data_IF_200007951216
#
_entry.id   IF_200007951216
#
_cell.length_a   1.000
_cell.length_b   1.000
_cell.length_c   1.000
_cell.angle_alpha   90.00
_cell.angle_beta   90.00
_cell.angle_gamma   90.00
#
_symmetry.space_group_name_H-M   'P 1'
#
loop_
_entity.id
_entity.type
_entity.pdbx_description
1 polymer ?
#
# COMPACT_ATOMS: atom_id res chain seq x y z
N UNK A 1 33.33 -25.25 -10.24
CA UNK A 1 32.17 -25.48 -9.20
C UNK A 1 31.62 -24.10 -9.85
N UNK A 2 30.59 -24.49 -11.03
CA UNK A 2 29.94 -23.07 -11.31
C UNK A 2 28.50 -22.93 -11.21
N UNK A 3 28.10 -21.85 -10.10
CA UNK A 3 26.49 -21.67 -9.40
C UNK A 3 25.74 -21.55 -10.50
N UNK A 4 24.78 -22.39 -10.70
CA UNK A 4 23.16 -21.76 -11.64
C UNK A 4 22.42 -20.98 -10.44
N UNK A 5 22.33 -20.03 -10.90
CA UNK A 5 21.15 -19.20 -10.34
C UNK A 5 19.90 -19.10 -11.38
N UNK A 6 19.08 -19.49 -11.03
CA UNK A 6 17.62 -20.04 -11.89
C UNK A 6 17.04 -18.66 -11.02
N UNK A 7 16.63 -17.95 -12.17
CA UNK A 7 15.54 -16.83 -11.73
C UNK A 7 13.71 -16.84 -11.85
N UNK A 8 13.08 -16.91 -10.90
CA UNK A 8 11.85 -16.90 -10.19
C UNK A 8 11.19 -15.90 -10.27
N UNK A 9 9.88 -16.19 -11.24
CA UNK A 9 8.66 -15.16 -10.91
C UNK A 9 7.96 -14.91 -9.85
N UNK A 10 7.44 -13.35 -9.30
CA UNK A 10 7.17 -13.38 -8.01
C UNK A 10 5.37 -12.80 -8.56
N UNK A 11 4.65 -13.21 -8.25
CA UNK A 11 3.19 -12.50 -8.48
C UNK A 11 3.26 -11.27 -7.05
N UNK A 12 2.95 -10.17 -7.39
CA UNK A 12 2.56 -9.25 -6.47
C UNK A 12 1.23 -9.56 -6.16
N UNK A 13 0.82 -10.20 -4.70
CA UNK A 13 -1.39 -9.47 -4.18
C UNK A 13 -0.71 -8.11 -3.89
N UNK A 14 -2.00 -7.34 -4.31
CA UNK A 14 -1.54 -5.76 -3.51
C UNK A 14 -2.31 -6.03 -2.54
N UNK A 15 -1.35 -5.26 -1.29
CA UNK A 15 -1.72 -4.34 0.02
C UNK A 15 -1.82 -3.29 0.07
N UNK A 16 -2.26 -2.40 -1.14
CA UNK A 16 -2.26 -1.19 -0.41
C UNK A 16 -3.43 -0.30 -0.33
N UNK A 17 -4.30 -1.54 0.71
CA UNK A 17 -5.72 -0.57 1.58
C UNK A 17 -5.62 -1.19 2.71
N UNK A 18 -4.10 -1.36 3.36
CA UNK A 18 -4.24 -1.60 4.94
C UNK A 18 -3.10 -1.25 5.76
N UNK A 19 -2.09 -0.98 5.20
CA UNK A 19 -0.18 -0.38 5.79
C UNK A 19 -0.51 1.03 5.04
N UNK A 20 -0.88 1.92 5.80
CA UNK A 20 -0.38 3.23 5.42
C UNK A 20 0.17 3.85 6.80
N UNK A 21 1.40 3.95 6.77
CA UNK A 21 2.18 4.44 7.85
C UNK A 21 3.95 4.27 7.82
N UNK A 22 4.49 4.00 7.20
CA UNK A 22 5.88 4.29 7.74
C UNK A 22 5.78 3.45 5.59
N UNK A 23 7.13 4.63 5.51
CA UNK A 23 7.93 3.95 4.06
C UNK A 23 8.94 2.92 4.78
N UNK A 24 9.08 2.50 4.57
CA UNK A 24 10.00 0.95 5.27
C UNK A 24 9.87 0.14 3.85
N UNK A 25 11.19 0.66 3.00
CA UNK A 25 11.26 -0.39 1.68
C UNK A 25 11.58 -1.65 2.48
N UNK A 26 10.73 -3.26 1.99
CA UNK A 26 11.06 -4.45 2.69
C UNK A 26 12.36 -4.91 1.56
N UNK A 27 13.22 -5.24 2.12
CA UNK A 27 14.15 -5.64 1.29
C UNK A 27 14.09 -7.45 1.96
N UNK A 28 13.95 -8.12 1.10
CA UNK A 28 13.84 -9.66 1.13
C UNK A 28 15.61 -10.23 0.78
N UNK A 29 16.28 -10.79 2.07
CA UNK A 29 17.38 -11.69 1.84
C UNK A 29 17.67 -13.09 1.48
N UNK A 30 18.07 -13.71 0.97
CA UNK A 30 18.16 -15.23 0.39
C UNK A 30 17.41 -15.79 1.54
N UNK A 31 16.63 -17.02 1.06
CA UNK A 31 16.14 -18.33 2.03
C UNK A 31 16.97 -19.35 2.22
N UNK A 32 17.47 -19.58 3.19
CA UNK A 32 18.04 -20.72 3.34
C UNK A 32 16.97 -22.12 4.50
N UNK A 33 16.58 -23.39 4.60
CA UNK A 33 16.04 -24.35 5.27
C UNK A 33 14.75 -24.34 4.82
N UNK A 34 14.60 -25.79 5.24
CA UNK A 34 12.88 -26.24 5.13
C UNK A 34 12.62 -27.10 7.05
N UNK A 35 12.41 -25.86 7.98
CA UNK A 35 11.50 -26.19 9.41
C UNK A 35 11.47 -24.74 9.24
N UNK A 36 9.53 -24.78 9.71
CA UNK A 36 8.99 -23.40 10.27
C UNK A 36 8.55 -23.62 12.26
N UNK A 37 9.34 -22.60 12.77
CA UNK A 37 9.23 -22.65 13.92
C UNK A 37 8.69 -21.32 14.41
N UNK A 38 7.04 -21.23 14.55
CA UNK A 38 6.62 -19.83 14.83
C UNK A 38 7.43 -19.38 15.97
N UNK A 39 8.32 -18.32 15.82
CA UNK A 39 9.06 -17.52 16.93
C UNK A 39 8.02 -16.23 17.20
N UNK A 40 7.42 -16.50 18.22
CA UNK A 40 6.70 -14.42 18.26
C UNK A 40 7.42 -13.31 17.60
N UNK A 41 7.19 -12.56 16.78
CA UNK A 41 7.57 -11.35 16.16
C UNK A 41 8.11 -10.46 17.00
N UNK A 42 9.78 -10.32 17.20
CA UNK A 42 10.37 -9.84 17.83
C UNK A 42 10.85 -8.23 17.40
N UNK A 43 10.63 -7.28 17.88
CA UNK A 43 10.61 -6.17 17.29
C UNK A 43 12.21 -5.49 18.30
N UNK A 44 12.83 -5.19 17.49
CA UNK A 44 14.30 -3.75 17.64
C UNK A 44 14.10 -2.82 17.97
N UNK A 45 14.60 -2.31 19.47
CA UNK A 45 14.57 -0.69 19.61
C UNK A 45 15.37 0.11 19.14
N UNK A 46 14.41 1.32 18.55
CA UNK A 46 15.70 1.93 17.78
C UNK A 46 16.91 2.82 18.80
N UNK A 47 16.60 2.85 19.77
CA UNK A 47 17.35 4.11 21.00
C UNK A 47 18.36 3.17 21.44
N UNK A 48 18.38 1.56 21.60
CA UNK A 48 19.51 0.35 22.25
C UNK A 48 19.65 -0.75 21.88
N UNK A 49 18.86 -0.77 20.60
CA UNK A 49 18.82 -2.27 19.56
C UNK A 49 18.65 -3.15 20.80
N UNK A 50 17.98 -3.24 21.37
CA UNK A 50 17.17 -4.62 22.56
C UNK A 50 16.29 -5.44 21.75
N UNK A 51 16.23 -6.67 21.59
CA UNK A 51 15.45 -7.28 20.75
C UNK A 51 14.29 -7.64 21.58
N UNK A 52 13.42 -7.19 21.71
CA UNK A 52 11.90 -8.10 22.59
C UNK A 52 10.70 -8.12 21.86
N UNK A 53 9.62 -9.19 22.66
CA UNK A 53 8.55 -9.45 22.11
C UNK A 53 7.52 -7.99 21.39
N UNK A 54 7.11 -8.42 20.30
CA UNK A 54 6.82 -7.00 20.13
C UNK A 54 4.84 -6.58 20.93
N UNK A 55 4.59 -7.22 21.51
CA UNK A 55 3.02 -7.20 22.88
C UNK A 55 4.21 -6.79 23.89
N UNK A 56 4.92 -6.02 23.76
CA UNK A 56 5.29 -5.40 25.10
C UNK A 56 5.43 -3.63 24.27
N UNK A 57 4.83 -2.90 25.32
CA UNK A 57 4.45 -1.35 24.41
C UNK A 57 5.70 -0.49 24.54
N UNK A 58 6.28 -0.91 25.86
CA UNK A 58 7.79 -0.22 25.30
C UNK A 58 9.43 -1.33 25.97
N UNK A 59 10.33 -0.49 25.00
CA UNK A 59 11.60 -1.79 25.31
C UNK A 59 11.60 -1.63 26.78
N UNK A 60 12.00 -2.88 27.33
CA UNK A 60 12.52 -3.24 28.43
C UNK A 60 13.57 -2.84 29.34
N UNK A 61 14.21 -2.54 28.33
CA UNK A 61 16.03 -2.04 28.52
C UNK A 61 16.00 -0.47 28.64
N UNK A 62 15.29 0.54 27.53
CA UNK A 62 15.51 1.27 27.94
C UNK A 62 14.05 2.34 28.04
N UNK A 63 12.45 1.82 28.17
CA UNK A 63 11.51 2.41 28.17
C UNK A 63 11.28 3.26 26.86
N UNK A 64 12.08 3.37 25.72
CA UNK A 64 11.65 4.05 24.58
C UNK A 64 10.20 3.51 24.21
N UNK A 65 9.69 4.38 23.18
CA UNK A 65 8.36 3.74 22.24
C UNK A 65 8.72 3.47 20.97
N UNK A 66 9.89 3.86 20.62
CA UNK A 66 10.35 3.69 19.21
C UNK A 66 11.09 2.44 18.79
N UNK A 67 9.99 2.00 17.75
CA UNK A 67 10.39 0.16 17.37
C UNK A 67 10.74 0.78 15.89
N UNK A 68 11.57 -0.25 15.50
CA UNK A 68 12.26 -0.61 13.59
C UNK A 68 11.36 -1.52 13.58
N UNK A 69 10.31 -1.01 12.78
CA UNK A 69 9.33 -2.50 12.31
C UNK A 69 9.52 -2.87 10.90
N UNK A 70 10.52 -4.04 11.48
CA UNK A 70 10.90 -5.15 10.12
C UNK A 70 9.56 -6.15 10.38
N UNK A 71 8.74 -6.24 9.67
CA UNK A 71 7.44 -7.79 10.66
C UNK A 71 8.50 -8.10 9.05
N UNK A 72 9.03 -9.31 9.83
CA UNK A 72 9.34 -10.28 8.67
C UNK A 72 8.00 -11.39 8.17
N UNK A 73 7.41 -11.04 7.82
CA UNK A 73 6.15 -11.58 7.10
C UNK A 73 7.06 -12.78 6.51
N UNK A 74 7.39 -13.72 7.17
CA UNK A 74 7.39 -14.81 5.90
C UNK A 74 6.04 -15.91 5.81
N UNK A 75 5.38 -14.95 4.75
CA UNK A 75 3.97 -15.34 3.80
C UNK A 75 4.91 -16.46 3.41
N UNK A 76 4.07 -18.30 3.18
CA UNK A 76 4.42 -18.87 2.32
C UNK A 76 3.93 -18.56 1.13
N UNK A 77 5.15 -17.61 0.36
CA UNK A 77 4.70 -17.96 -1.12
C UNK A 77 4.77 -19.14 -2.11
N UNK A 78 3.87 -19.86 -2.07
CA UNK A 78 3.64 -20.80 -2.97
C UNK A 78 4.04 -20.10 -4.21
N UNK A 79 5.34 -20.33 -4.71
CA UNK A 79 5.71 -20.55 -5.94
C UNK A 79 4.74 -21.61 -6.48
N UNK A 80 4.04 -20.44 -7.58
CA UNK A 80 3.17 -21.64 -8.65
C UNK A 80 4.19 -21.79 -9.49
N UNK A 81 4.97 -23.67 -8.83
CA UNK A 81 5.83 -24.29 -9.75
C UNK A 81 4.86 -24.64 -10.50
N UNK A 82 5.53 -24.14 -11.85
CA UNK A 82 5.08 -24.56 -13.20
C UNK A 82 5.44 -25.85 -13.87
N UNK A 83 4.79 -26.74 -13.09
CA UNK A 83 5.75 -27.98 -13.75
C UNK A 83 5.17 -28.65 -14.77
N UNK A 84 3.85 -28.11 -15.57
CA UNK A 84 3.90 -27.58 -17.02
C UNK A 84 5.31 -27.40 -17.99
N UNK A 85 6.10 -26.17 -17.29
CA UNK A 85 6.83 -25.60 -17.56
C UNK A 85 7.98 -26.19 -17.17
N UNK A 86 8.51 -26.31 -16.33
CA UNK A 86 9.68 -27.45 -16.09
C UNK A 86 9.56 -28.68 -17.01
N UNK A 87 8.32 -29.57 -17.27
CA UNK A 87 8.36 -30.94 -17.76
C UNK A 87 8.77 -30.60 -19.13
N UNK A 88 8.16 -29.37 -19.65
CA UNK A 88 8.84 -28.77 -21.15
C UNK A 88 9.87 -28.44 -21.38
N UNK A 89 10.58 -27.76 -20.49
CA UNK A 89 11.78 -27.35 -20.33
C UNK A 89 12.55 -28.86 -20.21
N UNK A 90 12.84 -29.74 -19.49
CA UNK A 90 13.16 -31.01 -19.19
C UNK A 90 13.20 -31.70 -20.95
N UNK A 91 11.78 -31.81 -21.37
CA UNK A 91 11.99 -32.48 -22.49
C UNK A 91 12.69 -31.61 -23.62
N UNK A 92 12.71 -30.53 -24.08
CA UNK A 92 13.50 -29.67 -24.64
C UNK A 92 14.87 -29.44 -24.75
N UNK A 93 16.00 -29.83 -23.07
CA UNK A 93 16.68 -29.92 -22.92
C UNK A 93 17.08 -31.73 -23.92
N UNK A 94 16.38 -32.68 -23.16
CA UNK A 94 16.32 -34.18 -23.58
C UNK A 94 16.52 -33.87 -25.11
N UNK A 95 15.60 -33.63 -25.71
CA UNK A 95 15.40 -33.88 -27.01
C UNK A 95 16.50 -33.09 -28.09
N UNK A 96 17.43 -31.84 -27.46
CA UNK A 96 18.47 -31.13 -28.33
C UNK A 96 19.55 -32.16 -27.98
N UNK A 97 19.92 -32.30 -26.90
CA UNK A 97 21.34 -33.86 -26.56
C UNK A 97 20.94 -34.97 -27.66
N UNK A 98 19.67 -35.50 -27.62
CA UNK A 98 19.39 -36.56 -28.71
C UNK A 98 19.89 -36.27 -29.83
N UNK A 99 19.32 -35.29 -30.21
CA UNK A 99 19.07 -34.96 -31.86
C UNK A 99 20.69 -34.82 -32.26
N UNK A 100 21.44 -34.01 -30.93
CA UNK A 100 23.09 -34.08 -31.19
C UNK A 100 23.85 -35.27 -30.95
N UNK A 101 23.59 -36.00 -30.35
CA UNK A 101 24.33 -37.56 -30.58
C UNK A 101 23.96 -37.90 -31.65
N UNK A 102 23.08 -38.22 -31.66
CA UNK A 102 22.46 -38.52 -33.52
C UNK A 102 22.85 -37.86 -34.53
N UNK A 103 23.13 -36.77 -34.39
CA UNK A 103 23.98 -36.28 -35.60
C UNK A 103 25.20 -36.56 -35.60
N UNK A 104 25.99 -36.73 -34.59
CA UNK A 104 27.36 -36.95 -34.62
C UNK A 104 27.80 -38.37 -34.89
N UNK A 105 26.78 -39.34 -34.37
CA UNK A 105 27.06 -41.08 -34.45
C UNK A 105 26.44 -41.42 -35.78
N UNK A 106 25.66 -40.63 -36.58
CA UNK A 106 25.05 -41.53 -37.42
C UNK A 106 25.11 -40.71 -39.06
N UNK A 107 25.68 -41.47 -40.25
CA UNK A 107 25.57 -41.03 -41.57
C UNK A 107 24.19 -41.17 -42.48
N UNK A 108 23.54 -40.75 -41.39
CA UNK A 108 22.07 -40.47 -41.88
C UNK A 108 22.06 -38.62 -42.58
N UNK A 109 21.90 -38.52 -43.83
CA UNK A 109 22.36 -37.69 -44.69
C UNK A 109 20.41 -36.83 -44.87
N UNK A 110 18.98 -37.36 -44.08
CA UNK A 110 17.80 -37.32 -43.62
C UNK A 110 17.80 -35.95 -43.11
N UNK A 111 17.72 -34.60 -43.71
CA UNK A 111 17.56 -33.25 -42.77
C UNK A 111 16.07 -33.29 -42.33
N UNK A 112 15.35 -34.05 -42.96
CA UNK A 112 13.94 -34.58 -42.63
C UNK A 112 13.65 -34.83 -40.96
N UNK A 113 14.86 -35.96 -40.45
CA UNK A 113 14.79 -36.46 -39.17
C UNK A 113 14.60 -35.05 -38.11
N UNK A 114 15.59 -34.05 -38.31
CA UNK A 114 15.58 -32.79 -37.73
C UNK A 114 14.61 -31.77 -37.61
N UNK A 115 13.64 -31.86 -38.61
CA UNK A 115 12.38 -31.10 -38.38
C UNK A 115 10.83 -32.17 -37.80
N UNK A 116 11.11 -33.34 -37.52
CA UNK A 116 10.14 -34.23 -37.01
C UNK A 116 10.10 -34.50 -36.00
N UNK A 117 11.23 -34.69 -34.97
CA UNK A 117 11.26 -34.62 -33.72
C UNK A 117 11.04 -34.00 -32.82
N UNK A 118 11.25 -32.30 -32.86
CA UNK A 118 11.09 -31.85 -31.75
C UNK A 118 9.57 -31.11 -31.29
N UNK A 119 8.61 -31.57 -32.42
CA UNK A 119 6.95 -31.44 -32.11
C UNK A 119 6.58 -32.86 -31.13
N UNK A 120 7.43 -33.69 -31.40
CA UNK A 120 7.26 -35.09 -30.93
C UNK A 120 7.50 -34.81 -29.18
N UNK A 121 8.77 -34.45 -28.90
CA UNK A 121 9.21 -34.07 -27.62
C UNK A 121 8.77 -33.47 -26.63
N UNK A 122 8.08 -32.26 -27.67
CA UNK A 122 6.94 -30.87 -26.99
C UNK A 122 5.98 -32.12 -26.08
N UNK A 123 5.17 -32.84 -27.29
CA UNK A 123 4.37 -33.30 -26.80
C UNK A 123 4.05 -34.23 -25.34
N UNK A 124 5.53 -35.48 -25.57
CA UNK A 124 6.08 -35.73 -24.47
C UNK A 124 6.20 -35.09 -22.94
N UNK A 125 6.71 -33.67 -23.19
CA UNK A 125 7.24 -32.97 -22.35
C UNK A 125 6.44 -32.52 -21.61
N UNK A 126 5.00 -32.23 -22.58
CA UNK A 126 3.68 -31.82 -21.99
C UNK A 126 3.39 -32.96 -21.27
N UNK A 127 3.10 -34.18 -21.65
CA UNK A 127 2.25 -34.99 -21.27
C UNK A 127 3.08 -35.48 -19.81
N UNK A 128 4.16 -35.47 -19.74
CA UNK A 128 5.35 -35.24 -18.29
C UNK A 128 4.87 -34.72 -17.31
N UNK A 129 4.93 -33.35 -17.84
CA UNK A 129 4.51 -32.45 -16.98
C UNK A 129 2.99 -32.57 -16.17
N UNK A 130 1.95 -32.93 -17.01
CA UNK A 130 1.10 -33.42 -16.49
C UNK A 130 1.27 -34.34 -15.61
N UNK A 131 1.78 -35.29 -15.47
CA UNK A 131 2.08 -36.74 -14.87
C UNK A 131 2.20 -35.98 -13.62
N UNK A 132 3.63 -35.28 -13.60
CA UNK A 132 4.00 -34.58 -12.75
C UNK A 132 3.18 -33.96 -11.54
N UNK A 133 2.26 -32.82 -12.25
CA UNK A 133 1.66 -32.35 -11.54
C UNK A 133 0.56 -32.82 -10.70
N UNK A 134 -0.26 -33.96 -11.21
CA UNK A 134 -0.97 -34.99 -10.80
C UNK A 134 -0.24 -35.55 -9.47
N UNK A 135 0.61 -35.93 -9.78
CA UNK A 135 1.53 -36.71 -8.79
C UNK A 135 1.60 -35.90 -7.42
N UNK A 136 2.23 -34.65 -7.74
CA UNK A 136 2.42 -33.55 -7.15
C UNK A 136 1.05 -33.24 -6.05
N UNK A 137 0.08 -32.86 -6.69
CA UNK A 137 -1.22 -32.69 -6.09
C UNK A 137 -1.59 -33.79 -5.00
N UNK A 138 -1.67 -35.44 -5.35
CA UNK A 138 -1.61 -36.00 -4.75
C UNK A 138 -0.78 -36.75 -3.84
N UNK A 139 0.50 -35.88 -3.46
CA UNK A 139 1.22 -35.96 -2.37
C UNK A 139 0.59 -35.32 -0.88
N UNK A 140 1.51 -36.54 0.18
CA UNK A 140 0.99 -35.70 1.78
C UNK A 140 1.60 -34.09 2.08
N UNK A 141 2.33 -33.98 1.13
CA UNK A 141 2.89 -32.34 0.91
C UNK A 141 2.03 -31.37 0.67
N UNK A 142 1.66 -31.75 -0.29
CA UNK A 142 0.29 -30.72 -1.20
C UNK A 142 -0.73 -30.83 -0.26
N UNK A 143 -1.41 -31.53 -0.23
CA UNK A 143 -2.46 -31.58 1.02
C UNK A 143 -2.09 -31.09 2.29
N UNK A 144 -0.78 -30.87 2.95
CA UNK A 144 -0.32 -29.89 4.23
C UNK A 144 -0.23 -28.53 3.57
N UNK A 145 -0.05 -28.48 2.58
CA UNK A 145 0.47 -26.87 2.27
C UNK A 145 -0.82 -26.48 1.93
N UNK A 146 -1.77 -27.00 1.34
CA UNK A 146 -3.43 -26.81 1.14
C UNK A 146 -4.11 -26.53 2.61
N UNK A 147 -3.78 -27.34 3.14
CA UNK A 147 -4.43 -27.42 5.27
C UNK A 147 -3.97 -25.73 5.58
N UNK A 148 -2.72 -25.41 5.44
CA UNK A 148 -1.96 -24.20 5.87
C UNK A 148 -2.41 -23.06 5.45
N UNK A 149 -3.18 -22.91 3.66
CA UNK A 149 -3.26 -21.76 3.04
C UNK A 149 -5.02 -21.81 3.42
N UNK A 150 -5.71 -22.57 3.68
CA UNK A 150 -7.35 -22.62 4.67
C UNK A 150 -7.17 -22.04 5.35
N UNK A 151 -6.19 -22.44 6.86
CA UNK A 151 -6.05 -22.36 7.72
C UNK A 151 -5.65 -20.69 7.78
N UNK A 152 -4.84 -20.18 6.86
CA UNK A 152 -4.43 -18.68 6.97
C UNK A 152 -5.59 -18.20 6.06
N UNK A 153 -6.19 -18.10 5.25
CA UNK A 153 -7.52 -17.75 4.68
C UNK A 153 -8.47 -17.37 5.76
N UNK A 154 -9.27 -18.78 6.55
CA UNK A 154 -9.81 -18.56 7.77
C UNK A 154 -9.53 -17.88 8.77
N UNK A 155 -8.00 -17.39 9.24
CA UNK A 155 -7.82 -16.67 10.43
C UNK A 155 -7.72 -14.78 9.55
N UNK A 156 -7.88 -14.73 8.49
CA UNK A 156 -7.72 -13.41 7.70
C UNK A 156 -9.31 -13.09 7.71
N UNK A 157 -10.05 -14.11 7.27
CA UNK A 157 -11.76 -14.00 7.21
C UNK A 157 -11.72 -13.27 8.48
N UNK A 158 -11.61 -14.52 9.44
CA UNK A 158 -12.04 -13.99 10.94
C UNK A 158 -11.52 -12.81 11.51
N UNK A 159 -10.08 -12.49 11.11
CA UNK A 159 -9.45 -11.03 11.45
C UNK A 159 -10.53 -9.67 10.95
N UNK A 160 -10.54 -9.79 9.09
CA UNK A 160 -11.43 -9.38 8.12
C UNK A 160 -13.66 -9.19 9.27
N UNK A 161 -13.41 -10.01 9.43
CA UNK A 161 -15.54 -9.99 10.18
C UNK A 161 -14.61 -9.64 11.86
N UNK A 162 -14.17 -9.61 12.56
CA UNK A 162 -13.85 -8.69 13.82
C UNK A 162 -13.61 -7.25 13.57
N UNK A 163 -12.91 -7.26 12.77
CA UNK A 163 -12.24 -6.21 12.17
C UNK A 163 -13.63 -4.94 11.80
N UNK A 164 -14.60 -5.65 11.31
CA UNK A 164 -15.96 -5.13 10.56
C UNK A 164 -16.92 -4.70 11.40
N UNK A 165 -17.03 -5.72 12.60
CA UNK A 165 -17.84 -5.73 13.58
C UNK A 165 -17.63 -4.56 14.53
N UNK A 166 -15.97 -4.29 14.92
CA UNK A 166 -15.66 -3.44 15.82
C UNK A 166 -15.82 -1.91 15.11
N UNK A 167 -15.74 -2.12 13.63
CA UNK A 167 -16.02 -1.06 12.71
C UNK A 167 -17.95 -0.50 13.24
N UNK A 168 -18.63 -1.29 13.01
CA UNK A 168 -19.77 -0.81 12.95
C UNK A 168 -20.31 -0.84 14.67
N UNK A 169 -19.86 -1.20 15.46
CA UNK A 169 -19.71 -0.70 16.81
C UNK A 169 -19.22 0.32 17.37
N UNK A 170 -18.36 0.63 17.09
CA UNK A 170 -17.88 2.35 16.28
C UNK A 170 -18.94 3.06 15.80
N UNK A 171 -19.43 2.70 14.87
CA UNK A 171 -20.60 3.80 14.13
C UNK A 171 -21.46 4.10 15.30
N UNK A 172 -22.11 2.92 15.68
CA UNK A 172 -22.86 3.08 16.68
C UNK A 172 -22.97 3.82 18.03
N UNK A 173 -22.03 3.48 18.75
CA UNK A 173 -21.25 3.97 19.36
C UNK A 173 -21.14 5.93 19.64
N UNK A 174 -20.45 6.12 18.43
CA UNK A 174 -20.37 7.73 17.83
C UNK A 174 -21.76 8.05 17.15
N UNK A 175 -22.57 7.58 16.61
CA UNK A 175 -23.54 7.98 16.32
C UNK A 175 -23.96 8.55 14.90
N UNK A 176 -22.63 7.87 13.80
CA UNK A 176 -22.38 8.54 12.67
C UNK A 176 -23.23 7.91 11.34
N UNK A 177 -23.70 8.68 10.74
CA UNK A 177 -24.98 9.22 10.36
C UNK A 177 -24.73 7.94 9.15
N UNK A 178 -26.40 7.45 8.96
CA UNK A 178 -26.19 6.01 8.22
C UNK A 178 -26.06 6.05 7.16
N UNK A 179 -26.27 7.32 6.08
CA UNK A 179 -26.18 7.50 4.99
C UNK A 179 -24.95 8.22 4.40
N UNK A 180 -24.34 7.75 3.71
CA UNK A 180 -22.58 8.34 3.45
C UNK A 180 -22.62 9.72 2.96
N UNK A 181 -23.91 10.39 2.30
CA UNK A 181 -23.75 11.93 1.94
C UNK A 181 -23.73 13.02 3.34
N UNK A 182 -24.32 12.17 4.58
CA UNK A 182 -24.63 13.28 5.47
C UNK A 182 -23.60 13.09 6.39
N UNK A 183 -22.31 12.97 5.97
CA UNK A 183 -21.02 13.32 6.69
C UNK A 183 -20.08 13.09 5.71
N UNK A 184 -18.75 14.02 5.74
CA UNK A 184 -17.37 14.22 5.12
C UNK A 184 -16.29 13.76 5.51
N UNK A 185 -15.30 13.31 4.93
CA UNK A 185 -13.86 12.90 5.51
C UNK A 185 -13.19 14.31 5.50
N UNK A 186 -12.33 14.86 6.09
CA UNK A 186 -11.19 15.99 6.80
C UNK A 186 -10.28 15.47 7.42
N UNK A 187 -9.30 16.34 6.77
CA UNK A 187 -7.72 15.70 7.61
C UNK A 187 -7.23 16.45 7.93
N UNK A 188 -7.26 16.25 9.77
CA UNK A 188 -6.76 17.32 10.87
C UNK A 188 -5.51 17.19 10.96
N UNK A 189 -4.61 18.28 11.35
CA UNK A 189 -2.94 18.33 11.19
C UNK A 189 -2.37 18.16 12.55
N UNK A 190 -3.36 19.52 13.44
CA UNK A 190 -2.60 19.78 14.80
C UNK A 190 -4.16 20.80 15.51
N UNK A 191 -3.42 20.51 17.17
CA UNK A 191 -4.12 22.17 17.46
C UNK A 191 -5.06 21.73 18.83
N UNK A 192 -5.75 20.84 18.58
CA UNK A 192 -6.72 19.74 19.89
C UNK A 192 -5.65 19.07 20.95
N UNK A 193 -6.13 19.45 22.18
CA UNK A 193 -5.36 18.74 23.30
C UNK A 193 -5.33 17.53 23.29
N UNK A 194 -6.76 16.97 22.84
CA UNK A 194 -6.82 15.33 22.85
C UNK A 194 -5.78 14.67 21.99
N UNK A 195 -5.74 15.74 20.83
CA UNK A 195 -5.32 14.79 19.66
C UNK A 195 -3.73 15.17 19.05
N UNK A 196 -2.76 14.04 19.08
CA UNK A 196 -1.42 14.28 19.61
C UNK A 196 -0.60 14.44 18.00
N UNK A 197 -1.51 14.03 16.77
CA UNK A 197 -0.98 13.61 15.78
C UNK A 197 -2.14 13.95 14.59
N UNK A 198 -1.55 14.36 13.15
CA UNK A 198 -2.34 14.28 12.18
C UNK A 198 -3.30 13.19 12.43
N UNK A 199 -4.49 12.98 11.59
CA UNK A 199 -5.65 12.17 11.57
C UNK A 199 -6.55 12.51 10.97
N UNK A 200 -7.66 11.50 10.28
CA UNK A 200 -8.73 12.03 9.57
C UNK A 200 -10.08 11.53 10.02
N UNK A 201 -10.83 12.76 9.46
CA UNK A 201 -12.15 12.50 10.80
C UNK A 201 -13.45 12.61 9.50
N UNK A 202 -14.14 12.04 10.11
CA UNK A 202 -15.65 12.13 9.82
C UNK A 202 -16.11 13.00 10.65
N UNK A 203 -16.71 14.18 9.76
CA UNK A 203 -17.53 15.36 10.23
C UNK A 203 -18.94 15.37 9.47
N UNK A 204 -19.65 15.81 10.49
CA UNK A 204 -21.04 16.03 10.23
C UNK A 204 -21.94 16.60 11.36
N UNK A 205 -22.53 17.64 11.50
CA UNK A 205 -23.35 18.48 12.10
C UNK A 205 -25.06 17.79 12.97
N UNK A 206 -24.97 17.35 13.94
CA UNK A 206 -26.42 16.95 14.89
C UNK A 206 -26.33 17.85 16.17
N UNK A 207 -27.35 18.07 16.42
CA UNK A 207 -28.33 18.38 17.53
C UNK A 207 -26.99 19.99 18.63
N UNK A 208 -26.56 20.46 17.14
CA UNK A 208 -25.76 21.85 17.39
C UNK A 208 -24.87 21.68 17.65
N UNK A 209 -24.36 20.72 17.27
CA UNK A 209 -22.75 20.30 17.53
C UNK A 209 -22.36 20.10 16.51
N UNK A 210 -20.65 20.33 15.98
CA UNK A 210 -20.20 19.81 15.40
C UNK A 210 -19.42 18.46 15.48
N UNK A 211 -19.72 17.26 15.26
CA UNK A 211 -18.86 16.20 15.62
C UNK A 211 -18.04 15.43 15.12
N UNK A 212 -16.94 15.25 15.46
CA UNK A 212 -15.42 14.61 14.76
C UNK A 212 -15.05 13.10 14.78
N UNK A 213 -15.06 12.38 14.49
CA UNK A 213 -15.03 10.78 14.60
C UNK A 213 -14.01 10.21 13.89
N UNK A 214 -12.77 9.97 14.45
CA UNK A 214 -11.71 9.30 13.66
C UNK A 214 -12.59 8.18 12.36
N UNK A 215 -12.02 8.48 11.52
CA UNK A 215 -12.19 7.85 10.16
C UNK A 215 -11.81 6.12 10.32
N UNK A 216 -10.66 6.28 11.21
CA UNK A 216 -10.22 4.44 11.53
C UNK A 216 -11.18 4.36 12.32
N UNK A 217 -12.76 3.74 11.84
CA UNK A 217 -13.35 3.10 12.88
C UNK A 217 -12.72 1.41 13.19
N UNK A 218 -11.93 1.08 12.99
CA UNK A 218 -11.50 -0.20 13.74
C UNK A 218 -10.71 -0.31 15.08
N UNK A 219 -9.90 -1.38 15.06
CA UNK A 219 -9.68 -1.18 16.54
C UNK A 219 -8.48 -0.42 16.92
N UNK A 220 -8.19 0.41 16.08
CA UNK A 220 -7.31 1.39 16.63
C UNK A 220 -7.88 3.08 16.68
N UNK A 221 -9.04 2.83 16.72
CA UNK A 221 -10.42 4.27 16.40
C UNK A 221 -10.14 4.92 17.65
N UNK A 222 -9.21 5.74 17.50
CA UNK A 222 -8.51 6.84 18.68
C UNK A 222 -9.79 7.87 19.39
N UNK A 223 -10.97 7.71 18.92
CA UNK A 223 -12.26 8.26 19.43
C UNK A 223 -12.82 9.50 18.22
N UNK A 224 -13.26 10.18 19.25
CA UNK A 224 -14.20 11.41 18.21
C UNK A 224 -14.68 12.55 19.75
N UNK A 225 -14.69 13.73 19.04
CA UNK A 225 -14.50 14.95 19.56
C UNK A 225 -15.79 15.76 19.26
N UNK A 226 -16.85 15.91 20.10
CA UNK A 226 -18.21 16.84 19.92
C UNK A 226 -18.13 18.55 20.42
N UNK A 227 -18.54 19.39 18.94
CA UNK A 227 -17.79 20.60 19.61
C UNK A 227 -19.18 21.71 19.04
N UNK A 228 -19.80 22.42 20.28
CA UNK A 228 -20.87 23.23 20.11
C UNK A 228 -20.86 24.39 19.40
N UNK A 229 -21.89 24.99 18.26
CA UNK A 229 -21.35 25.54 17.77
C UNK A 229 -21.57 27.21 18.07
N UNK A 230 -21.74 27.48 19.36
CA UNK A 230 -21.58 28.16 20.00
C UNK A 230 -19.77 28.78 20.45
N UNK A 231 -19.55 27.43 20.59
CA UNK A 231 -17.78 27.33 20.77
C UNK A 231 -17.46 27.21 19.25
N UNK A 232 -17.54 27.40 18.47
CA UNK A 232 -17.00 27.65 16.93
C UNK A 232 -17.11 29.27 16.78
N UNK A 233 -16.06 29.95 17.41
CA UNK A 233 -15.54 31.11 16.92
C UNK A 233 -15.86 31.67 15.65
N UNK A 234 -14.82 31.32 14.71
CA UNK A 234 -14.55 31.19 13.22
C UNK A 234 -13.92 30.06 12.47
N UNK A 235 -13.68 30.16 11.39
CA UNK A 235 -12.59 28.98 10.54
C UNK A 235 -11.96 30.46 9.06
N UNK A 236 -11.41 30.21 8.44
CA UNK A 236 -10.55 30.77 7.51
C UNK A 236 -9.74 29.54 6.65
N UNK A 237 -9.16 30.15 6.15
CA UNK A 237 -7.95 29.46 4.96
C UNK A 237 -6.86 30.23 5.04
N UNK A 238 -5.38 29.75 5.30
CA UNK A 238 -4.44 30.79 5.43
C UNK A 238 -3.24 30.20 4.56
N UNK A 239 -2.40 30.63 3.99
CA UNK A 239 -1.60 30.10 3.05
C UNK A 239 -1.12 30.38 1.51
N UNK A 240 -0.47 29.39 0.83
CA UNK A 240 -0.19 29.92 -0.86
C UNK A 240 -0.17 28.53 -1.27
N UNK A 241 -0.61 29.08 -2.77
CA UNK A 241 -0.70 28.01 -3.53
C UNK A 241 0.08 28.38 -4.71
N UNK A 242 1.27 27.23 -4.78
CA UNK A 242 2.91 27.83 -5.93
C UNK A 242 2.30 26.50 -7.13
N UNK A 243 2.74 27.24 -8.27
CA UNK A 243 2.92 25.72 -9.11
C UNK A 243 4.10 25.90 -9.42
N UNK A 244 5.18 24.80 -9.56
CA UNK A 244 6.24 24.17 -9.71
C UNK A 244 6.15 23.58 -11.43
N UNK A 245 6.91 23.56 -12.23
CA UNK A 245 6.95 22.88 -13.23
C UNK A 245 8.51 21.93 -13.44
N UNK A 246 7.75 21.11 -13.15
CA UNK A 246 9.00 19.79 -13.12
C UNK A 246 9.26 19.19 -14.32
N UNK A 247 10.78 19.59 -15.16
CA UNK A 247 10.65 18.89 -16.20
C UNK A 247 12.32 17.44 -16.01
N UNK A 248 11.43 16.44 -16.18
CA UNK A 248 12.18 15.74 -16.68
C UNK A 248 12.26 14.49 -17.88
N UNK A 249 13.54 13.62 -17.86
CA UNK A 249 14.12 13.23 -19.27
C UNK A 249 15.01 14.60 -19.82
N UNK A 250 15.33 13.56 -20.78
CA UNK A 250 17.25 14.72 -21.64
C UNK A 250 18.19 13.28 -21.12
N UNK A 251 18.05 12.42 -20.34
CA UNK A 251 19.24 11.63 -19.95
C UNK A 251 19.51 10.74 -21.26
N UNK A 252 20.76 11.37 -21.70
CA UNK A 252 21.72 10.34 -23.10
C UNK A 252 21.46 8.78 -22.68
N UNK A 253 20.96 8.12 -23.97
CA UNK A 253 20.66 6.90 -24.36
C UNK A 253 22.04 6.21 -23.81
N UNK A 254 21.67 5.69 -22.06
CA UNK A 254 22.58 4.45 -21.66
C UNK A 254 21.94 3.14 -21.80
N UNK A 255 22.98 2.31 -22.19
CA UNK A 255 22.22 0.64 -22.19
C UNK A 255 21.43 0.21 -20.95
N UNK A 256 20.24 -0.71 -21.35
CA UNK A 256 19.35 -0.93 -20.16
C UNK A 256 19.69 -2.64 -20.48
N UNK A 257 20.21 -3.20 -19.45
CA UNK A 257 21.36 -4.52 -18.97
C UNK A 257 19.39 -5.73 -18.95
N UNK A 258 18.33 -4.53 -18.80
CA UNK A 258 16.51 -5.58 -18.69
C UNK A 258 15.94 -5.33 -19.96
N UNK A 259 16.79 -4.14 -21.01
CA UNK A 259 15.67 -4.28 -22.00
C UNK A 259 16.32 -5.25 -23.27
N UNK A 260 17.81 -5.36 -22.73
CA UNK A 260 19.11 -6.37 -23.49
C UNK A 260 18.26 -7.87 -23.80
N UNK A 261 18.31 -8.45 -22.14
CA UNK A 261 17.63 -9.56 -21.92
C UNK A 261 16.49 -10.06 -22.10
N UNK A 262 15.24 -9.11 -22.43
CA UNK A 262 13.96 -9.01 -22.63
C UNK A 262 14.11 -9.17 -24.34
N UNK A 263 15.14 -8.41 -24.85
CA UNK A 263 14.72 -8.02 -26.32
C UNK A 263 15.81 -9.39 -26.92
N UNK A 264 16.64 -10.12 -26.50
CA UNK A 264 17.37 -11.48 -26.67
C UNK A 264 16.54 -12.49 -26.29
N UNK A 265 15.46 -12.75 -25.76
CA UNK A 265 14.93 -13.93 -25.63
C UNK A 265 13.64 -14.13 -26.48
N UNK A 266 13.16 -12.23 -27.30
CA UNK A 266 12.08 -12.54 -28.35
C UNK A 266 12.69 -12.35 -29.40
N UNK A 267 13.49 -11.88 -29.99
CA UNK A 267 14.27 -11.89 -31.27
C UNK A 267 16.03 -12.19 -31.28
N UNK A 268 16.67 -12.43 -30.01
CA UNK A 268 17.66 -13.00 -30.43
C UNK A 268 19.02 -11.71 -30.03
N UNK A 269 20.26 -12.16 -30.48
CA UNK A 269 21.23 -11.10 -30.47
C UNK A 269 21.00 -9.63 -30.70
N UNK A 270 20.41 -9.38 -32.37
CA UNK A 270 19.63 -8.57 -32.72
C UNK A 270 18.61 -7.90 -32.30
N UNK A 271 17.88 -8.40 -31.42
CA UNK A 271 16.78 -8.47 -30.31
C UNK A 271 17.41 -7.45 -29.23
N UNK A 272 18.26 -8.27 -28.34
CA UNK A 272 19.20 -7.49 -27.34
C UNK A 272 19.69 -6.06 -27.84
N UNK A 273 20.54 -6.39 -28.88
CA UNK A 273 20.88 -4.86 -29.29
C UNK A 273 20.02 -3.78 -29.61
N UNK A 274 18.77 -3.79 -30.01
CA UNK A 274 17.47 -2.94 -30.03
C UNK A 274 16.84 -2.86 -28.55
N UNK A 275 16.96 -4.08 -28.13
CA UNK A 275 16.09 -4.10 -26.59
C UNK A 275 17.15 -3.35 -25.89
N UNK A 276 18.29 -3.28 -25.62
CA UNK A 276 19.51 -2.28 -25.39
C UNK A 276 19.20 -1.22 -25.09
N UNK A 277 19.20 -0.53 -25.63
CA UNK A 277 18.60 1.01 -26.30
C UNK A 277 17.71 1.85 -25.08
N UNK A 278 18.48 2.19 -24.13
CA UNK A 278 17.07 3.24 -23.67
C UNK A 278 16.46 3.91 -24.55
N UNK A 279 15.19 4.02 -24.83
CA UNK A 279 14.32 5.07 -25.07
C UNK A 279 15.02 6.03 -24.37
N UNK A 280 15.47 7.44 -25.24
CA UNK A 280 15.51 8.62 -24.96
C UNK A 280 14.12 8.85 -24.48
N UNK A 281 14.45 9.56 -22.88
CA UNK A 281 13.10 9.71 -21.82
C UNK A 281 12.87 10.73 -22.84
N UNK A 282 11.42 11.12 -23.58
CA UNK A 282 11.57 12.71 -23.90
C UNK A 282 11.23 13.39 -22.45
N UNK A 283 11.69 14.55 -22.91
CA UNK A 283 11.45 15.67 -21.73
C UNK A 283 9.94 15.55 -21.45
N UNK A 284 9.69 15.40 -20.26
CA UNK A 284 8.72 15.64 -20.11
C UNK A 284 8.26 16.60 -18.91
N UNK A 285 7.57 17.58 -19.29
CA UNK A 285 7.47 18.93 -18.17
C UNK A 285 6.05 18.67 -17.39
N UNK A 286 5.90 18.40 -16.13
CA UNK A 286 5.17 18.23 -15.36
C UNK A 286 4.41 19.53 -14.51
N UNK A 287 3.49 20.37 -14.56
CA UNK A 287 3.21 21.21 -13.68
C UNK A 287 2.36 20.08 -12.19
N UNK A 288 3.24 20.87 -11.51
CA UNK A 288 2.72 20.22 -10.00
C UNK A 288 2.67 21.62 -9.26
N UNK A 289 1.14 22.05 -8.90
CA UNK A 289 0.81 22.63 -8.12
C UNK A 289 0.33 22.06 -6.46
N UNK A 290 1.31 22.78 -5.98
CA UNK A 290 1.59 22.88 -4.54
C UNK A 290 0.81 23.42 -3.75
N UNK A 291 -0.33 23.19 -3.27
CA UNK A 291 -1.28 23.96 -2.34
C UNK A 291 -1.25 23.62 -0.69
N UNK A 292 -0.39 24.66 -0.01
CA UNK A 292 0.27 24.81 1.36
C UNK A 292 -0.61 25.40 2.30
N UNK A 293 -1.50 25.74 1.61
CA UNK A 293 -3.13 26.54 2.27
C UNK A 293 -3.26 25.30 3.36
N UNK A 294 -3.83 26.07 4.84
CA UNK A 294 -4.60 25.57 5.95
C UNK A 294 -5.97 25.72 6.38
N UNK A 295 -6.78 24.82 6.74
CA UNK A 295 -7.87 25.93 7.34
C UNK A 295 -7.65 25.40 8.57
N UNK A 296 -8.03 27.49 9.14
CA UNK A 296 -7.94 27.19 10.59
C UNK A 296 -9.37 27.42 11.40
N UNK A 297 -9.67 26.86 12.10
CA UNK A 297 -10.58 26.86 13.12
C UNK A 297 -10.53 27.29 14.65
N UNK A 298 -11.75 28.27 14.81
CA UNK A 298 -11.25 28.86 15.86
C UNK A 298 -12.32 28.84 17.08
N UNK A 299 -11.96 28.09 18.09
CA UNK A 299 -13.10 27.65 19.22
C UNK A 299 -12.63 28.20 20.45
N UNK A 300 -13.54 28.17 21.25
CA UNK A 300 -13.33 28.31 22.79
C UNK A 300 -13.82 26.67 23.50
N UNK A 301 -12.70 26.70 23.81
CA UNK A 301 -12.61 25.51 24.41
C UNK A 301 -12.40 25.50 26.47
N UNK A 302 -13.20 25.09 27.17
CA UNK A 302 -13.29 25.56 29.06
C UNK A 302 -12.83 26.73 28.77
N UNK A 303 -13.48 27.97 28.03
CA UNK A 303 -13.22 29.56 28.48
C UNK A 303 -11.65 29.96 27.30
N UNK A 304 -10.86 28.72 26.98
CA UNK A 304 -9.47 29.13 26.83
C UNK A 304 -9.95 29.05 24.71
N UNK A 305 -9.42 29.98 24.31
CA UNK A 305 -9.88 30.00 22.79
C UNK A 305 -8.23 29.51 22.74
N UNK A 306 -8.43 28.09 21.91
CA UNK A 306 -7.27 27.33 20.86
C UNK A 306 -7.80 27.64 19.01
N UNK A 307 -7.19 26.71 18.27
CA UNK A 307 -7.00 26.85 16.83
C UNK A 307 -6.66 25.83 16.54
N UNK A 308 -7.97 25.30 15.74
CA UNK A 308 -7.62 23.75 15.09
C UNK A 308 -7.32 23.93 13.51
N UNK A 309 -5.78 23.01 13.38
CA UNK A 309 -5.61 23.43 11.45
C UNK A 309 -5.76 21.87 10.96
N UNK A 310 -6.71 22.31 9.84
CA UNK A 310 -6.93 21.01 9.18
C UNK A 310 -6.34 21.22 7.46
N UNK A 311 -6.27 20.73 6.84
CA UNK A 311 -6.22 20.77 5.23
C UNK A 311 -6.74 21.75 4.67
N UNK A 312 -6.32 22.19 3.62
CA UNK A 312 -6.99 23.70 2.78
C UNK A 312 -8.33 22.93 2.28
N UNK A 313 -8.74 21.49 2.01
CA UNK A 313 -10.11 20.79 1.24
C UNK A 313 -11.09 21.13 2.75
N UNK A 314 -10.76 20.79 3.84
CA UNK A 314 -11.74 20.96 4.68
C UNK A 314 -12.35 22.15 4.97
N UNK A 315 -11.88 23.34 4.16
CA UNK A 315 -12.52 24.59 4.10
C UNK A 315 -13.80 24.45 3.42
N UNK A 316 -13.78 24.05 2.57
CA UNK A 316 -14.77 23.21 0.97
C UNK A 316 -15.76 22.45 1.55
N UNK A 317 -15.52 22.14 2.32
CA UNK A 317 -16.58 21.03 3.66
C UNK A 317 -17.12 22.16 4.36
N UNK A 318 -16.33 22.82 5.78
CA UNK A 318 -16.89 23.94 6.90
C UNK A 318 -17.66 24.72 6.05
N UNK A 319 -17.43 25.42 4.57
CA UNK A 319 -18.16 26.58 4.38
C UNK A 319 -19.58 26.02 3.52
N UNK A 320 -20.03 24.68 3.29
CA UNK A 320 -21.07 24.18 3.25
C UNK A 320 -21.73 23.90 4.24
N UNK A 321 -21.21 23.33 5.80
CA UNK A 321 -21.87 23.04 6.83
C UNK A 321 -22.34 24.06 7.70
N UNK A 322 -21.04 24.64 7.70
CA UNK A 322 -21.39 26.10 9.33
C UNK A 322 -20.87 27.56 8.52
N UNK A 323 -21.43 27.89 7.14
CA UNK A 323 -21.17 28.96 6.31
C UNK A 323 -21.22 30.20 7.53
N UNK A 324 -21.95 30.33 8.46
CA UNK A 324 -21.84 31.69 9.51
C UNK A 324 -20.74 31.62 10.34
N UNK A 325 -20.03 30.74 10.03
CA UNK A 325 -18.82 31.05 11.19
C UNK A 325 -17.46 30.78 10.18
N UNK A 326 -17.75 31.40 8.72
CA UNK A 326 -17.01 31.94 8.10
C UNK A 326 -16.43 33.24 8.36
N UNK A 327 -14.57 33.72 8.59
CA UNK A 327 -14.19 35.07 9.63
C UNK A 327 -15.01 36.08 8.64
N UNK A 328 -15.21 35.99 7.39
CA UNK A 328 -15.15 37.41 6.74
C UNK A 328 -17.15 37.26 6.99
N UNK A 329 -17.94 36.61 7.40
CA UNK A 329 -19.31 36.74 7.59
C UNK A 329 -19.12 36.70 9.14
N UNK A 330 -18.72 36.49 9.85
CA UNK A 330 -18.19 37.00 11.30
C UNK A 330 -18.03 38.81 11.39
N UNK A 331 -17.33 39.10 10.67
CA UNK A 331 -16.88 40.38 10.48
C UNK A 331 -18.00 41.38 10.21
N UNK A 332 -18.27 40.68 9.24
CA UNK A 332 -19.64 41.79 8.53
C UNK A 332 -21.02 41.95 9.86
N UNK A 333 -21.44 40.69 9.83
CA UNK A 333 -22.48 40.54 11.06
C UNK A 333 -21.76 41.86 12.55
N UNK A 334 -20.71 41.52 12.92
CA UNK A 334 -20.75 42.26 13.84
C UNK A 334 -20.46 44.09 13.49
N UNK A 335 -20.05 44.27 12.80
CA UNK A 335 -19.67 45.39 11.66
C UNK A 335 -21.55 46.34 11.89
N UNK A 336 -22.63 45.12 11.50
CA UNK A 336 -23.55 45.65 11.15
C UNK A 336 -24.41 45.61 12.79
N UNK A 337 -24.22 45.00 13.72
CA UNK A 337 -24.95 44.93 15.03
C UNK A 337 -23.86 46.23 15.53
N UNK A 338 -22.76 46.52 15.20
CA UNK A 338 -22.47 47.81 16.17
C UNK A 338 -22.86 49.28 15.70
N UNK A 339 -23.22 49.16 14.33
CA UNK A 339 -24.12 50.24 13.48
C UNK A 339 -25.30 50.68 14.61
N UNK A 340 -25.95 49.31 14.71
CA UNK A 340 -27.73 49.15 15.01
C UNK A 340 -27.48 49.96 16.19
N UNK A 341 -27.13 49.73 17.14
CA UNK A 341 -26.87 49.98 18.52
C UNK A 341 -26.73 51.34 18.66
N UNK A 342 -26.07 52.06 17.98
CA UNK A 342 -25.81 53.28 17.76
C UNK A 342 -27.31 54.35 17.45
N UNK A 343 -28.16 53.81 16.57
CA UNK A 343 -29.13 54.47 16.15
C UNK A 343 -30.22 54.69 17.02
N UNK A 344 -30.49 53.61 18.00
CA UNK A 344 -31.50 53.49 19.14
C UNK A 344 -31.47 53.77 20.51
N UNK A 345 -30.47 54.59 20.41
CA UNK A 345 -30.08 55.54 21.54
C UNK A 345 -30.20 57.45 21.08
N UNK A 346 -31.45 57.62 20.76
CA UNK A 346 -32.18 59.23 20.68
C UNK A 346 -33.07 59.00 21.08
#
# INVERSE_FOLDING_TARGET
>A
MNSHTSEYFIKFINFDNYLYGSNDIVEFKEIKGRELTMEAPQTQCKDCSNIFNYKIPRCPMCGSNKRMGKINIKAPILLDKNYRLAGLAIAFVIGTILDLILLFNSSIDSVWFFMLMPPVFIVIGYYLGLMLDKSYKNSNQYQEDLKIQMQYQKNTDEFNRRMSEISEANKIKYELPKNALDYKEVSYLRGHPEFSSQMRFFVWIKDDRLNLVDSNLGSKCKGGVKIFMDNIKSFTRKGDIRTETRVSGGGGGGSSIKGAVIGEVIAGPAGAIIGSRKKNEAIKTENVVIDERETIMEIDYNGERKFLFFDSKTYDVLIKMIPQKEISFVISNNESKANSSVTTSF
#
